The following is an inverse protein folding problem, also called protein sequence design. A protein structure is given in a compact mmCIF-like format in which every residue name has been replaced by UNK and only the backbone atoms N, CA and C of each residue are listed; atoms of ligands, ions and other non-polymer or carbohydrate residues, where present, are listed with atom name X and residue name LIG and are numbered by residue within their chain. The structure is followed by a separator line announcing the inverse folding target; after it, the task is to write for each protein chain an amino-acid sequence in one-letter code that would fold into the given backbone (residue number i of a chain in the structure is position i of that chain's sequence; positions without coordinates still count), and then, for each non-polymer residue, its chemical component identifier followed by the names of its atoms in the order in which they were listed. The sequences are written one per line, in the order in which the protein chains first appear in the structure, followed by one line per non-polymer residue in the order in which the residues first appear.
data_IF_597855231761
#
_entry.id   IF_597855231761
#
_cell.length_a   1.000
_cell.length_b   1.000
_cell.length_c   1.000
_cell.angle_alpha   90.00
_cell.angle_beta   90.00
_cell.angle_gamma   90.00
#
_symmetry.space_group_name_H-M   'P 1'
#
loop_
_entity.id
_entity.type
_entity.pdbx_description
1 polymer ?
#
# COMPACT_ATOMS: atom_id res chain seq x y z
N UNK A 1 -0.94 5.53 -15.84
CA UNK A 1 -0.46 6.90 -15.16
C UNK A 1 0.32 7.69 -13.93
N UNK A 2 0.32 8.99 -14.14
CA UNK A 2 1.22 9.34 -12.94
C UNK A 2 0.77 9.41 -11.85
N UNK A 3 1.57 9.13 -10.94
CA UNK A 3 1.12 9.14 -8.89
C UNK A 3 0.20 10.57 -9.08
N UNK A 4 0.23 10.91 -9.69
CA UNK A 4 -0.12 12.79 -9.13
C UNK A 4 -1.57 12.96 -9.33
N UNK A 5 -1.82 11.76 -10.48
CA UNK A 5 -3.14 11.37 -11.43
C UNK A 5 -3.87 10.92 -10.26
N UNK A 6 -3.19 9.60 -9.79
CA UNK A 6 -3.90 8.99 -8.86
C UNK A 6 -4.27 9.51 -7.31
N UNK A 7 -3.72 10.15 -7.01
CA UNK A 7 -3.74 10.82 -5.59
C UNK A 7 -4.84 12.02 -5.70
N UNK A 8 -4.98 12.17 -6.83
CA UNK A 8 -6.08 13.07 -7.14
C UNK A 8 -7.47 12.67 -7.30
N UNK A 9 -7.47 11.42 -7.23
CA UNK A 9 -8.97 10.61 -7.49
C UNK A 9 -8.94 9.92 -5.82
N UNK A 10 -8.72 10.42 -5.14
CA UNK A 10 -8.84 10.04 -4.08
C UNK A 10 -8.32 9.00 -3.49
N UNK A 11 -7.61 8.20 -2.04
CA UNK A 11 -6.92 7.28 -1.96
C UNK A 11 -8.10 6.59 -0.82
N UNK A 12 -8.75 5.20 -2.00
CA UNK A 12 -10.59 4.54 -1.36
C UNK A 12 -9.56 4.01 0.37
N UNK A 13 -8.70 3.29 0.47
CA UNK A 13 -8.19 2.55 1.50
C UNK A 13 -7.22 3.20 2.43
N UNK A 14 -7.22 4.21 2.10
CA UNK A 14 -6.28 5.57 3.70
C UNK A 14 -7.51 5.74 4.48
N UNK A 15 -6.86 5.29 5.83
CA UNK A 15 -7.80 5.78 7.49
C UNK A 15 -7.11 6.97 8.04
N UNK A 16 -7.56 7.83 8.71
CA UNK A 16 -6.82 9.08 9.69
C UNK A 16 -6.89 8.38 10.62
N UNK A 17 -7.64 6.89 11.32
CA UNK A 17 -7.08 6.70 12.25
C UNK A 17 -6.90 4.50 12.35
N UNK A 18 -6.38 3.99 13.17
CA UNK A 18 -6.04 2.94 13.80
C UNK A 18 -7.54 2.30 12.90
N UNK A 19 -7.52 1.14 12.16
CA UNK A 19 -8.46 0.40 11.97
C UNK A 19 -8.30 -1.40 12.31
N UNK A 20 -9.08 -1.91 12.90
CA UNK A 20 -9.59 -3.44 13.19
C UNK A 20 -8.70 -4.20 12.09
N UNK A 21 -8.56 -5.29 13.23
CA UNK A 21 -7.50 -6.79 12.20
C UNK A 21 -6.40 -6.56 12.43
N UNK A 22 -5.28 -7.39 11.64
CA UNK A 22 -4.25 -7.81 11.94
C UNK A 22 -3.13 -6.13 11.26
N UNK A 23 -2.26 -5.98 11.92
CA UNK A 23 -1.27 -4.47 11.98
C UNK A 23 0.10 -5.42 11.51
N UNK A 24 0.69 -4.46 10.69
CA UNK A 24 1.86 -4.41 10.15
C UNK A 24 2.41 -2.86 9.93
N UNK A 25 2.94 -2.87 10.06
CA UNK A 25 4.01 -1.60 9.93
C UNK A 25 5.37 -1.43 9.57
N UNK A 26 6.29 -0.62 8.35
CA UNK A 26 7.01 -0.17 8.40
C UNK A 26 7.76 1.00 8.44
N UNK A 27 8.92 1.36 8.71
CA UNK A 27 9.44 2.73 8.77
C UNK A 27 10.78 2.78 8.41
N UNK A 28 10.88 3.21 7.20
CA UNK A 28 12.30 3.80 6.27
C UNK A 28 12.80 5.18 6.20
N UNK A 29 13.70 5.78 7.15
CA UNK A 29 13.69 6.63 7.04
C UNK A 29 12.55 8.03 7.38
N UNK A 30 12.18 8.45 6.46
CA UNK A 30 10.99 9.56 6.16
C UNK A 30 9.75 9.25 6.46
N UNK A 31 9.68 7.76 5.62
CA UNK A 31 8.66 6.95 5.26
C UNK A 31 8.18 5.86 6.43
N UNK A 32 6.46 6.34 6.58
CA UNK A 32 6.13 5.31 7.66
C UNK A 32 4.66 5.29 7.07
N UNK A 33 4.61 3.54 7.48
CA UNK A 33 3.16 3.53 6.55
C UNK A 33 2.90 2.20 7.36
N UNK A 34 1.14 1.98 8.24
CA UNK A 34 0.86 1.04 8.86
C UNK A 34 -0.39 0.10 7.85
N UNK A 35 -0.16 -1.33 7.72
CA UNK A 35 -1.31 -1.57 6.74
C UNK A 35 -2.23 -1.98 8.12
N UNK A 36 -3.90 -2.32 7.55
CA UNK A 36 -4.47 -3.09 8.67
C UNK A 36 -5.38 -4.23 7.53
N UNK A 37 -5.38 -5.54 7.89
CA UNK A 37 -5.72 -6.39 7.21
C UNK A 37 -7.44 -7.57 7.83
N UNK A 38 -7.89 -7.33 7.25
CA UNK A 38 -9.04 -8.43 7.80
C UNK A 38 -8.86 -9.83 7.34
N UNK A 39 -8.54 -10.88 7.35
CA UNK A 39 -8.86 -12.31 7.26
C UNK A 39 -10.07 -12.96 7.09
N UNK A 40 -10.72 -13.45 6.34
CA UNK A 40 -11.84 -14.72 6.35
C UNK A 40 -11.57 -15.53 5.89
N UNK A 41 -11.49 -17.30 6.43
CA UNK A 41 -11.31 -18.45 5.73
C UNK A 41 -9.84 -17.91 5.55
N UNK A 42 -8.80 -17.74 5.84
CA UNK A 42 -7.33 -17.96 5.62
C UNK A 42 -7.18 -16.82 4.16
N UNK A 43 -8.15 -15.99 3.69
CA UNK A 43 -8.27 -15.17 2.66
C UNK A 43 -8.03 -13.70 3.28
N UNK A 44 -7.74 -12.57 2.41
CA UNK A 44 -7.84 -11.39 2.88
C UNK A 44 -9.04 -10.74 2.02
N UNK A 45 -10.03 -10.18 3.36
CA UNK A 45 -11.27 -9.82 2.82
C UNK A 45 -11.37 -8.14 2.55
N UNK A 46 -10.72 -7.65 3.82
CA UNK A 46 -10.84 -6.04 3.43
C UNK A 46 -8.78 -5.69 3.89
N UNK A 47 -8.51 -4.71 3.29
CA UNK A 47 -6.74 -3.76 3.69
C UNK A 47 -7.40 -2.86 3.46
N UNK A 48 -6.66 -1.59 4.77
CA UNK A 48 -6.55 -0.54 4.39
C UNK A 48 -5.48 0.04 5.02
N UNK A 49 -4.72 1.24 5.11
CA UNK A 49 -3.65 1.92 5.69
C UNK A 49 -3.61 3.31 5.79
N UNK A 50 -2.67 3.57 7.22
CA UNK A 50 -2.34 4.91 7.31
C UNK A 50 -0.53 5.32 7.10
N UNK A 51 -0.47 6.34 6.63
CA UNK A 51 0.92 6.79 6.41
C UNK A 51 1.18 8.14 6.65
N UNK A 52 2.48 8.14 6.63
CA UNK A 52 3.00 10.34 6.99
C UNK A 52 2.39 10.60 5.13
N UNK A 53 1.46 11.78 5.38
CA UNK A 53 0.99 12.68 4.44
C UNK A 53 1.77 12.86 3.16
N UNK A 54 3.34 13.29 3.74
CA UNK A 54 3.99 13.81 2.81
C UNK A 54 4.43 13.09 1.67
N UNK A 55 4.64 11.70 1.59
CA UNK A 55 4.97 10.79 0.18
C UNK A 55 4.06 10.81 -0.62
N UNK A 56 3.47 11.62 -1.57
CA UNK A 56 2.39 10.99 -2.67
C UNK A 56 2.52 9.42 -3.20
N UNK A 57 4.40 9.10 -3.35
CA UNK A 57 4.65 8.23 -3.78
C UNK A 57 4.50 7.10 -3.56
N UNK A 58 4.45 6.88 -2.25
CA UNK A 58 4.09 5.84 -1.06
C UNK A 58 2.50 5.66 -0.89
N UNK A 59 2.10 6.80 -0.94
CA UNK A 59 0.25 6.75 -0.71
C UNK A 59 -0.43 6.28 -1.76
N UNK A 60 0.20 6.65 -2.73
CA UNK A 60 -0.84 6.05 -4.24
C UNK A 60 -0.09 4.24 -4.09
N UNK A 61 0.96 3.83 -4.02
CA UNK A 61 1.74 2.70 -4.15
C UNK A 61 0.82 1.93 -2.99
N UNK A 62 0.66 2.30 -1.60
CA UNK A 62 0.06 1.05 -0.73
C UNK A 62 -1.21 1.78 -0.95
N UNK A 63 -1.97 2.77 -0.94
CA UNK A 63 -3.32 2.61 -1.35
C UNK A 63 -3.84 1.54 -2.86
N UNK A 64 -2.96 1.35 -3.98
CA UNK A 64 -3.67 0.35 -4.91
C UNK A 64 -2.98 -0.51 -4.53
N UNK A 65 -1.97 -1.04 -3.88
CA UNK A 65 -1.27 -2.23 -3.38
C UNK A 65 -2.33 -2.93 -2.16
N UNK A 66 -3.30 -2.33 -1.27
CA UNK A 66 -4.54 -2.71 -0.69
C UNK A 66 -5.63 -2.73 -1.69
N UNK A 67 -5.84 -2.45 -2.60
CA UNK A 67 -6.66 -2.90 -3.78
C UNK A 67 -6.80 -4.30 -4.71
N UNK A 68 -5.23 -4.29 -4.85
CA UNK A 68 -4.68 -5.79 -5.42
C UNK A 68 -4.97 -6.83 -4.40
N UNK A 69 -4.33 -5.95 -3.35
CA UNK A 69 -4.60 -7.84 -1.79
C UNK A 69 -6.31 -7.92 -1.83
N UNK A 70 -6.94 -7.29 -1.72
CA UNK A 70 -8.52 -7.25 -1.59
C UNK A 70 -9.11 -7.94 -3.01
N UNK A 71 -8.77 -7.67 -4.31
CA UNK A 71 -9.36 -8.43 -5.37
C UNK A 71 -8.17 -10.05 -5.41
N UNK A 72 -7.10 -9.54 -5.10
CA UNK A 72 -6.38 -11.38 -5.03
C UNK A 72 -7.08 -12.80 -3.61
N UNK A 73 -7.23 -11.53 -2.72
CA UNK A 73 -7.12 -12.66 -1.56
C UNK A 73 -5.76 -12.75 -0.73
N UNK A 74 -4.87 -12.62 -1.19
CA UNK A 74 -3.69 -12.77 -0.90
C UNK A 74 -2.23 -11.67 -1.29
N UNK A 75 -0.91 -11.68 -0.88
CA UNK A 75 -0.06 -10.79 -1.38
C UNK A 75 0.02 -10.25 -2.58
N UNK A 76 0.25 -8.99 -2.99
CA UNK A 76 0.54 -9.07 -4.59
C UNK A 76 2.26 -9.12 -4.94
N UNK A 77 2.94 -9.13 -6.42
CA UNK A 77 4.17 -9.17 -6.36
C UNK A 77 4.08 -7.40 -6.67
N UNK A 78 5.52 -6.98 -7.15
CA UNK A 78 6.14 -5.42 -6.80
C UNK A 78 6.08 -5.18 -8.02
N UNK A 79 5.92 -6.06 -8.99
CA UNK A 79 5.79 -5.87 -10.57
C UNK A 79 4.02 -5.23 -10.32
N UNK A 80 3.13 -6.01 -10.05
CA UNK A 80 1.77 -6.04 -10.48
C UNK A 80 1.21 -4.52 -9.60
N UNK A 81 2.49 -3.95 -8.33
CA UNK A 81 1.88 -2.75 -7.82
C UNK A 81 2.20 -1.75 -8.84
N UNK A 82 3.46 -1.93 -8.96
CA UNK A 82 4.10 -0.77 -10.18
C UNK A 82 3.70 -0.43 -11.48
N UNK A 83 2.84 -2.17 -11.99
CA UNK A 83 2.35 -1.84 -13.51
C UNK A 83 1.12 -0.70 -13.66
N UNK A 84 1.10 -0.24 -12.38
CA UNK A 84 -0.05 1.09 -12.62
C UNK A 84 0.38 2.61 -13.04
N UNK A 85 1.78 2.45 -12.64
CA UNK A 85 2.08 3.49 -12.78
C UNK A 85 3.23 4.08 -13.77
N UNK A 86 2.87 3.08 -15.03
CA UNK A 86 4.19 3.25 -16.39
C UNK A 86 4.39 4.74 -16.62
N UNK A 87 3.87 5.79 -16.40
CA UNK A 87 4.51 6.74 -17.25
C UNK A 87 5.47 7.76 -15.20
N UNK A 88 5.37 6.99 -14.31
CA UNK A 88 6.14 7.73 -13.14
C UNK A 88 7.83 7.82 -13.61
N UNK A 89 8.46 8.84 -13.90
CA UNK A 89 9.78 8.79 -13.87
C UNK A 89 10.75 8.19 -13.22
N UNK A 90 10.66 8.90 -11.77
CA UNK A 90 11.18 8.09 -10.82
C UNK A 90 11.30 6.60 -10.53
N UNK A 91 11.30 5.78 -10.87
CA UNK A 91 11.50 3.69 -10.85
C UNK A 91 11.93 3.70 -9.69
N UNK A 92 13.06 4.17 -9.39
CA UNK A 92 13.85 3.88 -8.70
C UNK A 92 13.36 4.18 -7.39
N UNK A 93 12.51 5.47 -7.27
CA UNK A 93 11.91 5.49 -5.96
C UNK A 93 10.45 5.00 -5.72
N UNK A 94 9.56 4.56 -6.77
CA UNK A 94 8.94 4.18 -7.13
C UNK A 94 8.72 2.60 -6.04
N UNK A 95 9.67 1.69 -7.02
CA UNK A 95 10.19 0.31 -6.05
C UNK A 95 10.35 0.12 -4.89
N UNK A 96 11.72 0.97 -4.29
CA UNK A 96 11.77 1.32 -3.08
C UNK A 96 10.25 1.76 -2.07
N UNK A 97 9.38 2.38 -2.57
CA UNK A 97 8.49 2.51 -1.72
C UNK A 97 7.53 1.20 -1.92
N UNK A 98 7.52 0.63 -2.69
CA UNK A 98 6.74 -0.70 -3.09
C UNK A 98 7.23 -1.93 -2.12
N UNK A 99 8.28 -1.93 -1.53
CA UNK A 99 8.99 -2.35 -1.12
C UNK A 99 8.92 -2.39 0.57
N UNK A 100 8.99 -1.15 1.01
CA UNK A 100 8.39 -0.45 2.46
C UNK A 100 7.04 -0.93 2.65
N UNK A 101 6.02 -0.76 1.48
CA UNK A 101 4.33 -1.26 1.70
C UNK A 101 4.05 -2.89 1.37
N UNK A 102 5.11 -3.16 0.69
CA UNK A 102 5.03 -5.00 0.80
C UNK A 102 5.60 -5.44 2.10
N UNK A 103 6.66 -4.82 3.22
CA UNK A 103 7.00 -5.15 4.26
C UNK A 103 6.13 -5.08 5.06
N UNK A 104 5.23 -3.80 5.31
CA UNK A 104 4.43 -3.41 6.53
C UNK A 104 3.12 -4.36 6.35
N UNK A 105 2.84 -5.21 4.53
CA UNK A 105 1.70 -5.87 4.34
C UNK A 105 2.10 -7.58 5.35
N UNK A 106 3.89 -8.04 4.52
CA UNK A 106 3.83 -9.07 5.33
C UNK A 106 4.13 -8.57 6.46
N UNK A 107 4.48 -7.84 7.67
CA UNK A 107 4.49 -8.20 8.97
C UNK A 107 2.90 -7.84 9.29
N UNK A 108 1.98 -7.63 8.35
CA UNK A 108 0.31 -7.26 9.41
C UNK A 108 -0.15 -9.32 8.73
N UNK A 109 0.51 -9.59 7.37
CA UNK A 109 0.09 -10.98 7.48
C UNK A 109 0.58 -12.33 7.67
N UNK A 110 2.14 -12.20 8.91
CA UNK A 110 2.32 -13.41 9.70
C UNK A 110 2.03 -13.81 10.81
#
# INVERSE_FOLDING_TARGET
MKVAEYVKQGLKNFVEAEEEGLKGSCTEGCHRVTVFVKKENGKVVDCKFNATKRCKKLLAITDYMCELVKKKGTEPTKEEILSLFPEEKERDKMENRADIALKALKEALS
#
